data_IF_237216265736
#
_entry.id   IF_237216265736
#
_cell.length_a   1.000
_cell.length_b   1.000
_cell.length_c   1.000
_cell.angle_alpha   90.00
_cell.angle_beta   90.00
_cell.angle_gamma   90.00
#
_symmetry.space_group_name_H-M   'P 1'
#
loop_
_entity.id
_entity.type
_entity.pdbx_description
1 polymer ?
#
# COMPACT_ATOMS: atom_id res chain seq x y z
N UNK A 1 23.01 22.03 -57.52
CA UNK A 1 21.80 23.51 -57.93
C UNK A 1 20.37 22.75 -58.20
N UNK A 2 19.22 23.00 -57.86
CA UNK A 2 17.72 22.80 -58.51
C UNK A 2 16.87 21.85 -56.75
N UNK A 3 17.05 23.33 -56.40
CA UNK A 3 16.13 22.85 -55.11
C UNK A 3 14.36 22.48 -55.56
N UNK A 4 13.63 21.56 -54.86
CA UNK A 4 12.05 21.97 -54.67
C UNK A 4 11.80 21.25 -53.34
N UNK A 5 11.41 22.25 -52.46
CA UNK A 5 10.85 21.85 -51.44
C UNK A 5 9.22 21.60 -51.67
N UNK A 6 8.76 20.91 -50.86
CA UNK A 6 7.08 20.08 -50.75
C UNK A 6 6.72 19.94 -49.30
N UNK A 7 6.47 21.47 -48.78
CA UNK A 7 5.67 21.39 -47.56
C UNK A 7 4.19 20.36 -47.85
N UNK A 8 3.87 19.74 -46.76
CA UNK A 8 2.69 19.38 -46.50
C UNK A 8 2.15 19.16 -45.52
N UNK A 9 1.86 20.40 -44.81
CA UNK A 9 1.22 20.01 -43.01
C UNK A 9 -0.36 19.88 -43.69
N UNK A 10 -0.69 18.77 -42.25
CA UNK A 10 -1.79 18.20 -42.03
C UNK A 10 -2.59 18.35 -40.88
N UNK A 11 -2.81 19.62 -40.52
CA UNK A 11 -3.46 20.31 -39.07
C UNK A 11 -5.07 18.86 -38.91
N UNK A 12 -4.80 17.76 -38.27
CA UNK A 12 -6.20 17.59 -37.50
C UNK A 12 -6.37 17.55 -36.34
N UNK A 13 -7.83 18.57 -36.71
CA UNK A 13 -8.96 18.81 -35.26
C UNK A 13 -9.11 18.09 -35.32
N UNK A 14 -9.27 17.61 -33.80
CA UNK A 14 -9.71 16.59 -33.49
C UNK A 14 -10.55 17.28 -31.77
N UNK A 15 -11.80 17.87 -32.27
CA UNK A 15 -12.97 18.49 -31.46
C UNK A 15 -13.70 16.81 -30.19
N UNK A 16 -13.23 17.29 -29.17
CA UNK A 16 -13.64 16.43 -27.97
C UNK A 16 -14.54 17.42 -27.36
N UNK A 17 -16.39 17.17 -27.73
CA UNK A 17 -16.98 17.24 -26.99
C UNK A 17 -17.22 16.67 -25.64
N UNK A 18 -17.36 17.53 -24.19
CA UNK A 18 -17.25 16.89 -22.67
C UNK A 18 -18.80 16.01 -22.61
N UNK A 19 -18.95 15.01 -22.44
CA UNK A 19 -19.84 13.75 -22.19
C UNK A 19 -20.36 14.39 -20.37
N UNK A 20 -21.60 15.04 -20.17
CA UNK A 20 -22.10 15.48 -19.36
C UNK A 20 -22.79 14.17 -18.80
N UNK A 21 -22.32 13.56 -16.90
CA UNK A 21 -22.68 12.49 -16.45
C UNK A 21 -23.41 13.27 -15.46
N UNK A 22 -25.09 13.69 -15.41
CA UNK A 22 -25.80 13.73 -14.07
C UNK A 22 -25.91 12.62 -13.89
N UNK A 23 -26.23 12.50 -12.88
CA UNK A 23 -26.25 11.52 -11.91
C UNK A 23 -26.78 12.04 -10.24
N UNK A 24 -28.59 12.48 -10.56
CA UNK A 24 -29.80 12.83 -9.82
C UNK A 24 -29.87 10.88 -8.76
N UNK A 25 -30.04 11.54 -7.73
CA UNK A 25 -30.55 10.35 -6.73
C UNK A 25 -31.34 11.62 -5.88
N UNK A 26 -32.35 11.37 -5.80
CA UNK A 26 -33.42 11.55 -4.96
C UNK A 26 -33.85 10.71 -3.93
N UNK A 27 -34.13 11.40 -2.99
CA UNK A 27 -35.08 11.19 -1.91
C UNK A 27 -35.48 9.37 -1.19
N UNK A 28 -35.55 9.31 -0.62
CA UNK A 28 -36.38 8.63 0.67
C UNK A 28 -35.80 9.23 2.07
N UNK A 29 -36.91 10.08 2.69
CA UNK A 29 -37.05 10.29 3.97
C UNK A 29 -37.75 9.47 4.66
N UNK A 30 -37.80 8.54 5.24
CA UNK A 30 -38.05 8.07 6.28
C UNK A 30 -38.63 8.72 7.83
N UNK A 31 -39.43 8.85 8.15
CA UNK A 31 -39.67 9.77 9.66
C UNK A 31 -40.02 8.73 10.48
N UNK A 32 -39.24 8.29 11.44
CA UNK A 32 -39.91 7.58 12.31
C UNK A 32 -39.50 8.28 13.89
N UNK A 33 -40.93 9.28 14.63
CA UNK A 33 -41.07 10.03 15.49
C UNK A 33 -41.21 9.14 16.97
N UNK A 34 -40.19 8.48 17.26
CA UNK A 34 -40.40 7.90 19.14
C UNK A 34 -40.03 9.21 20.11
N UNK A 35 -40.97 8.65 21.15
CA UNK A 35 -40.53 10.07 21.69
C UNK A 35 -39.19 9.89 22.98
N UNK A 36 -38.70 11.28 22.91
CA UNK A 36 -37.59 10.81 23.50
C UNK A 36 -37.20 10.22 24.82
N UNK A 37 -36.81 8.81 24.70
CA UNK A 37 -36.26 8.29 25.83
C UNK A 37 -34.75 9.84 26.73
N UNK A 38 -34.80 10.03 27.68
CA UNK A 38 -33.56 10.30 28.08
C UNK A 38 -32.31 9.44 28.47
N UNK A 39 -31.95 9.56 27.88
CA UNK A 39 -30.33 8.81 27.87
C UNK A 39 -29.49 9.42 29.15
N UNK A 40 -29.20 8.35 29.97
CA UNK A 40 -28.22 7.85 30.77
C UNK A 40 -27.02 9.06 30.36
N UNK A 41 -26.54 10.42 31.15
CA UNK A 41 -25.12 11.09 31.18
C UNK A 41 -24.46 10.27 30.03
N UNK A 42 -24.00 10.15 28.74
CA UNK A 42 -23.14 9.29 28.31
C UNK A 42 -22.19 10.23 28.27
N UNK A 43 -21.28 9.68 29.14
CA UNK A 43 -19.75 10.32 29.09
C UNK A 43 -19.12 10.23 28.28
N UNK A 44 -19.17 12.12 27.63
CA UNK A 44 -18.90 12.64 26.47
C UNK A 44 -17.62 12.06 26.27
N UNK A 45 -17.09 10.37 25.85
CA UNK A 45 -16.37 10.34 25.64
C UNK A 45 -14.41 11.35 25.29
N UNK A 46 -14.26 11.68 25.94
CA UNK A 46 -13.63 12.86 25.71
C UNK A 46 -12.51 12.09 24.31
N UNK A 47 -12.56 13.11 23.26
CA UNK A 47 -11.56 12.54 22.50
C UNK A 47 -10.34 13.52 23.02
N UNK A 48 -8.94 12.28 23.18
CA UNK A 48 -7.86 12.72 23.54
C UNK A 48 -7.00 14.14 22.86
N UNK A 49 -6.55 14.78 23.42
CA UNK A 49 -5.86 15.82 22.64
C UNK A 49 -4.60 15.37 21.58
N UNK A 50 -4.86 15.48 20.79
CA UNK A 50 -3.93 15.20 19.48
C UNK A 50 -2.99 16.04 18.96
N UNK A 51 -2.04 16.15 19.33
CA UNK A 51 -0.85 16.90 18.62
C UNK A 51 -1.78 17.51 17.02
N UNK A 52 -0.98 18.26 17.03
CA UNK A 52 -1.01 18.52 15.36
C UNK A 52 -0.21 18.01 14.63
N UNK A 53 0.69 17.29 14.64
CA UNK A 53 1.57 15.88 14.38
C UNK A 53 0.85 15.24 14.12
N UNK A 54 0.32 14.72 15.53
CA UNK A 54 -0.49 13.58 15.36
C UNK A 54 -1.79 13.79 14.46
N UNK A 55 -2.43 14.70 14.35
CA UNK A 55 -3.88 15.24 13.36
C UNK A 55 -3.44 14.80 11.85
N UNK A 56 -2.17 15.04 11.56
CA UNK A 56 -1.72 14.91 10.19
C UNK A 56 -1.10 13.29 9.95
N UNK A 57 -0.71 12.89 10.90
CA UNK A 57 -0.44 11.73 10.96
C UNK A 57 -1.41 10.67 10.64
N UNK A 58 -2.57 10.97 11.59
CA UNK A 58 -3.79 10.20 11.38
C UNK A 58 -4.60 10.82 10.01
N UNK A 59 -4.85 11.74 9.72
CA UNK A 59 -5.47 12.24 8.16
C UNK A 59 -4.90 11.90 7.39
N UNK A 60 -4.33 10.97 7.32
CA UNK A 60 -3.61 10.69 5.78
C UNK A 60 -4.65 9.34 5.18
N UNK A 61 -5.23 9.73 4.25
CA UNK A 61 -6.08 8.89 3.50
C UNK A 61 -5.48 8.41 2.64
N UNK A 62 -4.46 7.48 2.54
CA UNK A 62 -4.31 6.68 1.24
C UNK A 62 -4.79 5.54 0.66
N UNK A 63 -6.18 5.25 0.28
CA UNK A 63 -6.31 4.14 0.11
C UNK A 63 -5.89 3.14 -0.75
N UNK A 64 -5.53 2.04 0.05
CA UNK A 64 -4.58 1.10 -1.23
C UNK A 64 -5.50 0.22 -1.34
N UNK A 65 -5.65 -0.06 -2.69
CA UNK A 65 -6.53 -1.32 -3.39
C UNK A 65 -6.03 -2.51 -2.99
N UNK A 66 -7.03 -3.07 -2.92
CA UNK A 66 -6.50 -4.57 -2.07
C UNK A 66 -5.63 -5.21 -3.84
N UNK A 67 -4.63 -5.62 -2.97
CA UNK A 67 -4.01 -6.46 -3.83
C UNK A 67 -3.75 -8.19 -3.71
N UNK A 68 -5.04 -8.49 -4.62
CA UNK A 68 -5.15 -9.54 -4.31
C UNK A 68 -4.22 -10.49 -5.11
N UNK A 69 -3.27 -11.10 -4.46
CA UNK A 69 -2.55 -12.14 -5.23
C UNK A 69 -2.68 -13.37 -5.52
N UNK A 70 -2.74 -13.62 -6.71
CA UNK A 70 -2.81 -15.09 -7.57
C UNK A 70 -2.38 -16.44 -7.17
N UNK A 71 -3.07 -17.54 -6.63
CA UNK A 71 -2.83 -18.70 -5.99
C UNK A 71 -1.44 -19.22 -7.07
N UNK A 72 -0.28 -19.37 -7.18
CA UNK A 72 0.17 -20.32 -7.95
C UNK A 72 0.44 -22.26 -7.33
N UNK A 73 0.31 -22.69 -8.69
CA UNK A 73 0.55 -24.13 -8.34
C UNK A 73 -0.69 -24.83 -8.38
N UNK A 74 -2.04 -24.05 -8.24
CA UNK A 74 -3.66 -24.65 -7.78
C UNK A 74 -4.25 -25.06 -9.56
N UNK A 75 -3.38 -24.23 -10.12
CA UNK A 75 -3.82 -24.40 -11.85
C UNK A 75 -3.24 -23.81 -12.60
N UNK A 76 -2.97 -25.11 -13.42
CA UNK A 76 -1.57 -24.95 -14.09
C UNK A 76 -1.60 -23.55 -15.26
N UNK A 77 -2.93 -23.43 -15.76
CA UNK A 77 -2.95 -22.34 -16.99
C UNK A 77 -3.26 -21.21 -16.57
N UNK A 78 -3.54 -20.95 -15.18
CA UNK A 78 -3.42 -19.65 -14.42
C UNK A 78 -1.90 -19.40 -13.89
N UNK A 79 -0.93 -20.57 -13.79
CA UNK A 79 0.24 -20.20 -13.34
C UNK A 79 0.94 -19.37 -14.32
N UNK A 80 0.97 -19.78 -15.54
CA UNK A 80 1.39 -18.96 -16.93
C UNK A 80 1.31 -17.48 -16.61
N UNK A 81 0.39 -16.59 -15.86
CA UNK A 81 0.02 -15.38 -15.89
C UNK A 81 0.63 -15.39 -14.69
N UNK A 82 0.12 -15.93 -13.26
CA UNK A 82 0.22 -15.46 -12.07
C UNK A 82 1.76 -15.10 -11.17
N UNK A 83 2.68 -15.74 -11.88
CA UNK A 83 4.02 -15.32 -11.40
C UNK A 83 4.55 -13.74 -11.77
N UNK A 84 4.02 -13.93 -12.75
CA UNK A 84 4.42 -12.00 -13.49
C UNK A 84 3.76 -11.17 -12.85
N UNK A 85 2.23 -11.55 -12.75
CA UNK A 85 1.65 -10.40 -12.22
C UNK A 85 1.91 -10.49 -10.87
N UNK A 86 1.90 -11.12 -10.45
CA UNK A 86 1.93 -11.96 -9.01
C UNK A 86 3.28 -10.51 -8.76
N UNK A 87 4.39 -10.62 -9.30
CA UNK A 87 5.66 -9.99 -8.97
C UNK A 87 5.26 -8.55 -9.15
N UNK A 88 4.62 -8.10 -10.04
CA UNK A 88 4.10 -6.60 -10.25
C UNK A 88 3.28 -6.24 -8.88
N UNK A 89 2.11 -7.13 -8.40
CA UNK A 89 1.63 -7.25 -7.51
C UNK A 89 2.51 -6.42 -5.93
N UNK A 90 3.81 -7.41 -5.68
CA UNK A 90 4.32 -7.54 -5.17
C UNK A 90 5.18 -5.97 -5.15
N UNK A 91 5.69 -5.42 -6.27
CA UNK A 91 6.46 -3.94 -6.42
C UNK A 91 5.46 -3.27 -6.08
N UNK A 92 3.97 -2.78 -6.64
CA UNK A 92 2.61 -2.25 -6.51
C UNK A 92 2.99 -2.33 -4.82
N UNK A 93 2.76 -3.46 -4.00
CA UNK A 93 2.30 -2.96 -2.38
C UNK A 93 3.82 -2.48 -1.79
N UNK A 94 4.77 -2.76 -2.23
CA UNK A 94 5.94 -1.52 -2.27
C UNK A 94 5.94 -0.26 -2.42
N UNK A 95 5.42 -0.08 -3.48
CA UNK A 95 5.10 1.48 -3.99
C UNK A 95 4.36 2.15 -3.29
N UNK A 96 3.09 1.27 -2.71
CA UNK A 96 2.03 2.05 -1.45
C UNK A 96 2.41 2.16 -0.22
N UNK A 97 3.51 1.10 0.01
CA UNK A 97 3.88 1.76 1.52
C UNK A 97 4.92 2.32 1.66
N UNK A 98 5.79 2.42 0.30
CA UNK A 98 6.99 4.38 0.16
C UNK A 98 5.82 4.98 0.55
N UNK A 99 4.97 5.33 -0.54
CA UNK A 99 4.39 6.77 -0.46
C UNK A 99 3.63 7.05 0.35
N UNK A 100 2.87 5.72 1.68
CA UNK A 100 2.67 5.95 2.68
C UNK A 100 3.20 6.36 3.94
N UNK A 101 4.37 5.67 3.85
CA UNK A 101 5.30 6.27 4.96
C UNK A 101 5.57 7.96 4.69
N UNK A 102 5.86 8.02 3.54
CA UNK A 102 6.23 9.58 3.11
C UNK A 102 4.95 10.41 3.56
N UNK A 103 3.61 10.05 3.30
CA UNK A 103 2.44 10.91 3.60
C UNK A 103 2.10 10.73 5.11
N UNK A 104 2.69 9.89 5.67
CA UNK A 104 2.27 9.90 7.08
C UNK A 104 3.38 10.95 7.57
N UNK A 105 4.62 10.82 7.53
CA UNK A 105 6.08 12.03 7.62
C UNK A 105 5.79 13.11 6.94
N UNK A 106 4.90 13.82 6.31
CA UNK A 106 4.79 15.04 5.13
C UNK A 106 5.65 16.06 5.39
N UNK A 107 5.67 16.54 7.19
CA UNK A 107 6.21 17.23 7.64
C UNK A 107 7.77 17.02 7.77
N UNK A 108 7.93 15.55 7.58
CA UNK A 108 9.75 15.53 8.45
C UNK A 108 10.23 15.15 6.70
N UNK A 109 9.56 14.98 5.86
CA UNK A 109 9.71 14.93 4.70
C UNK A 109 11.26 15.44 3.83
N UNK A 110 12.38 14.89 3.79
CA UNK A 110 13.58 15.22 3.07
C UNK A 110 13.59 15.33 1.41
N UNK A 111 14.34 15.72 0.94
CA UNK A 111 14.38 16.11 -0.56
C UNK A 111 14.93 14.47 -0.38
N UNK A 112 16.06 13.80 0.40
CA UNK A 112 16.61 12.56 -0.10
C UNK A 112 15.43 11.47 -0.02
N UNK A 113 14.44 11.37 0.32
CA UNK A 113 12.99 10.33 0.73
C UNK A 113 12.72 10.67 -0.70
N UNK A 114 12.63 11.79 -1.39
CA UNK A 114 12.35 11.85 -3.04
C UNK A 114 13.22 11.25 -3.89
N UNK A 115 14.22 11.53 -3.86
CA UNK A 115 15.02 10.91 -4.48
C UNK A 115 15.47 9.12 -4.26
N UNK A 116 15.78 8.64 -3.00
CA UNK A 116 14.93 7.58 -2.97
C UNK A 116 13.94 6.97 -3.84
N UNK A 117 12.58 7.42 -3.63
CA UNK A 117 11.47 6.89 -4.19
C UNK A 117 11.90 7.13 -5.92
N UNK A 118 12.49 7.61 -6.47
CA UNK A 118 13.11 8.01 -8.12
C UNK A 118 13.52 6.61 -8.73
N UNK A 119 14.68 6.49 -7.37
CA UNK A 119 15.62 5.64 -7.94
C UNK A 119 14.45 4.59 -7.64
N UNK A 120 14.28 4.03 -6.81
CA UNK A 120 13.36 2.77 -6.79
C UNK A 120 12.47 2.98 -7.83
N UNK A 121 11.41 4.08 -8.28
CA UNK A 121 10.62 3.76 -9.14
C UNK A 121 11.45 3.39 -10.47
N UNK A 122 12.38 3.98 -11.17
CA UNK A 122 12.65 3.77 -11.93
C UNK A 122 13.24 2.57 -12.19
N UNK A 123 13.46 1.66 -11.39
CA UNK A 123 14.24 0.06 -11.32
C UNK A 123 12.52 -0.52 -11.58
N UNK A 124 11.64 -0.09 -10.96
CA UNK A 124 10.31 -0.59 -10.84
C UNK A 124 9.56 -0.49 -12.42
N UNK A 125 9.43 0.62 -13.08
CA UNK A 125 9.27 0.91 -14.13
C UNK A 125 10.02 -0.09 -15.42
N UNK A 126 11.14 0.07 -15.21
CA UNK A 126 11.99 -0.67 -16.09
C UNK A 126 11.80 -1.94 -16.19
N UNK A 127 11.37 -2.67 -14.50
CA UNK A 127 10.68 -4.18 -14.61
C UNK A 127 9.52 -4.19 -14.90
N UNK A 128 8.36 -3.07 -15.12
CA UNK A 128 7.08 -3.64 -15.48
C UNK A 128 6.93 -3.39 -16.75
N UNK A 129 8.03 -2.64 -17.70
CA UNK A 129 8.10 -2.80 -19.13
C UNK A 129 8.43 -4.13 -19.47
N UNK A 130 9.04 -4.40 -19.10
CA UNK A 130 9.92 -5.72 -19.47
C UNK A 130 8.83 -6.90 -18.98
N UNK A 131 7.65 -6.73 -18.31
CA UNK A 131 7.05 -7.71 -17.88
C UNK A 131 5.89 -7.68 -18.84
N UNK A 132 5.54 -6.56 -19.79
CA UNK A 132 4.41 -6.48 -20.70
C UNK A 132 5.00 -6.78 -21.62
N UNK A 133 7.04 -7.01 -22.01
CA UNK A 133 7.40 -7.24 -23.61
C UNK A 133 7.31 -8.87 -23.30
N UNK A 134 7.47 -9.14 -21.77
CA UNK A 134 7.82 -10.54 -21.99
C UNK A 134 6.33 -11.78 -21.81
N UNK A 135 5.11 -10.98 -21.60
CA UNK A 135 4.05 -11.48 -21.41
C UNK A 135 3.65 -11.72 -22.98
N UNK A 136 3.70 -10.33 -23.86
CA UNK A 136 3.58 -10.26 -25.43
C UNK A 136 4.53 -11.30 -26.22
N UNK A 137 5.79 -11.70 -26.12
CA UNK A 137 6.09 -12.41 -26.73
C UNK A 137 6.34 -13.71 -26.23
N UNK A 138 5.95 -14.23 -24.66
CA UNK A 138 6.26 -15.50 -24.25
C UNK A 138 5.41 -15.90 -24.36
N UNK A 139 3.48 -15.14 -24.03
CA UNK A 139 2.36 -16.05 -23.53
C UNK A 139 1.36 -15.71 -24.63
N UNK A 140 1.21 -14.19 -24.84
CA UNK A 140 0.37 -14.01 -26.20
C UNK A 140 0.75 -14.37 -26.93
N UNK A 141 2.30 -14.20 -27.87
CA UNK A 141 3.00 -14.52 -28.92
C UNK A 141 2.24 -15.82 -29.57
N UNK A 142 2.57 -16.84 -28.33
CA UNK A 142 1.81 -18.61 -28.56
C UNK A 142 0.26 -18.56 -28.57
N UNK A 143 -0.14 -18.01 -28.22
CA UNK A 143 -1.83 -18.01 -27.47
C UNK A 143 -2.35 -17.53 -29.37
N UNK A 144 -2.13 -16.20 -29.56
CA UNK A 144 -2.66 -15.74 -30.80
C UNK A 144 -2.46 -16.88 -32.08
N UNK A 145 -1.02 -17.33 -32.04
CA UNK A 145 -1.42 -18.64 -33.18
C UNK A 145 -2.57 -19.04 -33.30
N UNK A 146 -3.25 -20.10 -32.32
CA UNK A 146 -4.15 -20.91 -32.02
C UNK A 146 -5.47 -19.98 -31.79
N UNK A 147 -5.63 -19.40 -31.33
CA UNK A 147 -6.71 -18.65 -30.75
C UNK A 147 -6.97 -17.15 -31.24
N UNK A 148 -7.94 -16.61 -31.70
CA UNK A 148 -8.36 -14.80 -32.10
C UNK A 148 -8.61 -14.43 -31.18
N UNK A 149 -7.94 -13.77 -29.89
CA UNK A 149 -7.94 -13.34 -29.25
C UNK A 149 -9.07 -11.54 -29.19
N UNK A 150 -10.18 -11.48 -28.52
CA UNK A 150 -11.03 -10.44 -28.89
C UNK A 150 -11.57 -9.37 -28.06
N UNK A 151 -11.50 -8.06 -27.82
CA UNK A 151 -11.94 -7.04 -27.30
C UNK A 151 -10.61 -6.78 -26.47
N UNK A 152 -10.59 -6.02 -25.71
CA UNK A 152 -9.27 -5.54 -24.88
C UNK A 152 -8.40 -7.23 -24.46
N UNK A 153 -8.15 -7.80 -24.80
CA UNK A 153 -7.18 -9.12 -25.05
C UNK A 153 -6.59 -9.27 -26.50
N UNK A 154 -7.34 -8.62 -27.80
CA UNK A 154 -6.51 -8.29 -28.44
C UNK A 154 -5.08 -7.75 -29.05
N UNK A 155 -4.41 -8.02 -29.86
CA UNK A 155 -3.07 -7.30 -29.65
C UNK A 155 -3.26 -5.74 -29.88
N UNK A 156 -4.38 -5.12 -30.18
CA UNK A 156 -4.60 -3.97 -30.36
C UNK A 156 -5.41 -3.09 -28.91
N UNK A 157 -5.79 -3.88 -28.69
CA UNK A 157 -6.49 -3.68 -26.46
C UNK A 157 -5.38 -3.76 -25.83
N UNK A 158 -4.16 -5.03 -26.03
CA UNK A 158 -3.72 -5.07 -25.25
C UNK A 158 -2.39 -3.77 -25.40
N UNK A 159 -2.41 -3.44 -26.76
CA UNK A 159 -1.73 -2.40 -26.99
C UNK A 159 -1.68 -1.23 -26.31
N UNK A 160 -3.35 -0.39 -26.49
CA UNK A 160 -3.31 0.10 -26.02
C UNK A 160 -3.96 0.10 -24.49
N UNK A 161 -4.11 -0.58 -23.98
CA UNK A 161 -3.70 -0.75 -21.99
C UNK A 161 -2.24 -0.93 -21.72
N UNK A 162 -1.52 -1.14 -22.62
CA UNK A 162 0.33 -0.97 -21.99
C UNK A 162 0.26 0.59 -22.50
N UNK A 163 -0.39 1.49 -23.35
CA UNK A 163 0.41 2.77 -23.64
C UNK A 163 -0.31 3.64 -22.85
N UNK A 164 -1.93 3.15 -22.25
CA UNK A 164 -2.51 3.90 -21.39
C UNK A 164 -1.43 4.39 -20.13
N UNK A 165 -1.15 2.51 -19.43
CA UNK A 165 -0.50 2.48 -18.30
C UNK A 165 0.99 3.41 -18.29
N UNK A 166 1.34 3.09 -19.55
CA UNK A 166 2.92 3.76 -19.68
C UNK A 166 3.06 5.22 -19.66
N UNK A 167 1.65 5.70 -20.46
CA UNK A 167 1.73 7.09 -20.06
C UNK A 167 1.23 7.86 -18.77
N UNK A 168 0.46 7.41 -17.93
CA UNK A 168 0.87 7.41 -16.34
C UNK A 168 1.75 7.25 -15.71
N UNK A 169 2.39 6.25 -15.76
CA UNK A 169 4.23 6.30 -15.42
C UNK A 169 5.07 7.43 -16.15
N UNK A 170 4.95 7.80 -17.04
CA UNK A 170 5.54 8.86 -17.74
C UNK A 170 5.15 10.05 -16.57
N UNK A 171 4.20 9.82 -16.39
CA UNK A 171 3.65 11.56 -15.48
C UNK A 171 4.54 11.53 -14.34
N UNK A 172 4.78 10.38 -13.61
CA UNK A 172 5.70 10.18 -12.30
C UNK A 172 7.10 10.66 -12.87
N UNK A 173 7.69 9.82 -14.08
CA UNK A 173 8.97 10.25 -14.29
C UNK A 173 9.26 11.81 -14.65
N UNK A 174 7.92 12.44 -15.12
CA UNK A 174 8.18 13.77 -15.80
C UNK A 174 7.86 14.99 -14.60
N UNK A 175 7.49 14.41 -13.70
CA UNK A 175 7.28 15.33 -12.19
C UNK A 175 8.52 15.21 -11.66
N UNK A 176 9.37 14.49 -11.83
CA UNK A 176 10.83 14.22 -11.34
C UNK A 176 11.45 16.17 -11.18
N UNK A 177 11.48 16.68 -11.64
CA UNK A 177 12.52 18.05 -12.36
C UNK A 177 11.74 18.81 -11.03
N UNK A 178 10.15 18.85 -11.16
CA UNK A 178 9.44 19.82 -10.28
C UNK A 178 9.68 19.37 -8.50
N UNK A 179 9.72 18.03 -8.47
CA UNK A 179 10.10 17.84 -6.83
C UNK A 179 11.07 18.40 -6.48
N UNK A 180 12.25 18.53 -7.31
CA UNK A 180 13.81 18.87 -7.08
C UNK A 180 13.97 20.35 -6.23
N UNK A 181 12.36 21.06 -6.85
CA UNK A 181 12.51 22.77 -6.79
C UNK A 181 11.61 23.09 -5.67
N UNK A 182 10.95 21.95 -5.01
CA UNK A 182 9.95 22.90 -4.20
C UNK A 182 10.18 21.64 -2.81
N UNK A 183 9.36 21.98 -1.30
CA UNK A 183 9.29 21.50 -0.82
C UNK A 183 9.24 20.04 -1.01
N UNK A 184 9.54 19.12 0.00
CA UNK A 184 9.11 17.64 -0.51
C UNK A 184 7.43 17.37 -0.36
N UNK A 185 6.64 18.07 0.73
CA UNK A 185 5.74 18.03 1.47
C UNK A 185 4.55 18.79 1.05
N UNK A 186 4.89 19.55 0.05
CA UNK A 186 4.01 20.66 -1.15
C UNK A 186 4.00 19.73 -2.14
N UNK A 187 4.65 18.96 -3.18
CA UNK A 187 4.71 18.19 -4.06
C UNK A 187 4.35 16.93 -4.00
N UNK A 188 4.20 16.36 -2.72
CA UNK A 188 4.01 14.90 -2.53
C UNK A 188 2.30 14.75 -2.96
N UNK A 189 1.25 15.62 -2.50
CA UNK A 189 0.31 15.29 -3.02
C UNK A 189 -0.20 15.08 -4.28
N UNK A 190 0.37 15.42 -5.25
CA UNK A 190 0.52 15.40 -6.41
C UNK A 190 0.44 14.25 -7.07
N UNK A 191 2.39 13.61 -6.62
CA UNK A 191 3.02 12.21 -6.93
C UNK A 191 1.89 11.12 -6.60
N UNK A 192 1.28 11.59 -5.14
CA UNK A 192 0.34 10.15 -4.62
C UNK A 192 -0.89 10.12 -5.78
N UNK A 193 -1.44 11.46 -6.33
CA UNK A 193 -2.43 11.02 -7.47
C UNK A 193 -2.12 10.44 -8.52
N UNK A 194 -0.88 10.79 -9.35
CA UNK A 194 -0.36 9.96 -10.29
C UNK A 194 -0.14 8.40 -9.57
N UNK A 195 0.21 8.11 -8.81
CA UNK A 195 0.28 6.76 -8.31
C UNK A 195 -1.18 6.16 -8.04
N UNK A 196 -1.86 6.78 -7.47
CA UNK A 196 -3.52 6.58 -7.65
C UNK A 196 -4.09 6.27 -9.11
N UNK A 197 -3.81 6.67 -10.02
CA UNK A 197 -4.28 6.38 -10.78
C UNK A 197 -3.32 5.32 -12.22
N UNK A 198 -2.28 5.16 -11.45
CA UNK A 198 -1.43 3.90 -12.31
C UNK A 198 -2.05 2.56 -11.51
N UNK A 199 -2.21 2.09 -10.75
CA UNK A 199 -2.57 1.39 -10.06
C UNK A 199 -3.47 0.53 -10.33
N UNK A 200 -4.89 1.50 -10.49
CA UNK A 200 -6.40 0.37 -10.67
C UNK A 200 -6.61 0.20 -11.98
N UNK A 201 -6.05 1.08 -13.24
CA UNK A 201 -5.38 0.99 -14.56
C UNK A 201 -4.84 -0.85 -14.35
N UNK A 202 -3.61 -0.59 -13.61
CA UNK A 202 -3.01 -1.63 -13.94
C UNK A 202 -3.50 -3.33 -13.27
N UNK A 203 -4.26 -2.67 -12.09
CA UNK A 203 -4.96 -4.15 -11.40
C UNK A 203 -6.38 -4.53 -12.66
N UNK A 204 -6.80 -3.66 -13.02
CA UNK A 204 -7.54 -4.05 -13.98
C UNK A 204 -7.19 -4.97 -15.12
N UNK A 205 -6.53 -4.44 -15.98
CA UNK A 205 -5.57 -4.96 -16.62
C UNK A 205 -5.38 -6.50 -16.24
N UNK A 206 -4.66 -6.76 -14.93
CA UNK A 206 -4.49 -8.70 -14.84
C UNK A 206 -5.63 -8.96 -14.15
N UNK A 207 -6.83 -8.53 -13.93
CA UNK A 207 -7.75 -9.20 -13.72
C UNK A 207 -8.24 -9.28 -14.86
N UNK A 208 -8.43 -8.77 -16.11
CA UNK A 208 -9.26 -9.38 -17.29
C UNK A 208 -8.42 -10.59 -18.33
N UNK A 209 -6.84 -10.34 -17.91
CA UNK A 209 -6.42 -11.48 -18.71
C UNK A 209 -6.45 -13.03 -17.14
N UNK A 210 -6.63 -13.02 -15.77
CA UNK A 210 -6.66 -13.60 -15.29
C UNK A 210 -7.56 -14.68 -15.41
N UNK A 211 -8.55 -13.42 -15.60
CA UNK A 211 -10.16 -14.33 -16.16
C UNK A 211 -10.42 -14.93 -16.94
N UNK A 212 -10.02 -14.37 -18.37
CA UNK A 212 -10.31 -14.28 -19.74
C UNK A 212 -9.17 -15.52 -20.22
N UNK A 213 -7.71 -15.41 -20.00
CA UNK A 213 -6.73 -15.96 -20.58
C UNK A 213 -6.85 -17.60 -20.38
N UNK A 214 -6.94 -18.16 -18.93
CA UNK A 214 -6.56 -19.75 -18.51
C UNK A 214 -8.00 -20.29 -19.28
N UNK A 215 -8.80 -20.11 -18.94
CA UNK A 215 -10.14 -20.65 -19.82
C UNK A 215 -9.42 -20.66 -21.60
N UNK A 216 -8.80 -20.39 -21.78
CA UNK A 216 -8.91 -20.14 -23.30
C UNK A 216 -7.98 -21.26 -23.37
N UNK A 217 -6.71 -21.17 -22.61
CA UNK A 217 -5.60 -21.90 -22.41
C UNK A 217 -5.73 -23.44 -22.09
N UNK A 218 -6.88 -23.97 -21.67
CA UNK A 218 -7.17 -24.97 -21.15
C UNK A 218 -7.70 -25.71 -22.33
N UNK A 219 -8.51 -24.71 -23.03
CA UNK A 219 -9.58 -24.93 -24.14
C UNK A 219 -8.34 -25.61 -25.46
N UNK A 220 -7.41 -24.75 -25.70
CA UNK A 220 -6.33 -25.00 -26.65
C UNK A 220 -5.08 -25.19 -26.58
N UNK A 221 -5.00 -25.64 -25.45
CA UNK A 221 -3.44 -26.34 -24.64
C UNK A 221 -3.61 -27.76 -23.91
N UNK A 222 -2.44 -28.22 -24.14
CA UNK A 222 -2.10 -29.37 -23.12
C UNK A 222 -1.32 -29.26 -21.93
N UNK A 223 -1.44 -29.77 -20.79
CA UNK A 223 -0.65 -29.13 -19.63
C UNK A 223 0.57 -29.45 -19.58
N UNK A 224 1.50 -30.43 -20.76
CA UNK A 224 2.58 -30.50 -20.86
C UNK A 224 3.22 -29.24 -22.05
N UNK A 225 2.49 -28.47 -22.55
CA UNK A 225 2.35 -27.35 -23.06
C UNK A 225 3.20 -26.55 -22.46
N UNK A 226 2.47 -26.29 -20.99
CA UNK A 226 3.10 -25.27 -20.30
C UNK A 226 4.59 -25.53 -19.95
N UNK A 227 5.43 -26.24 -19.87
CA UNK A 227 7.18 -26.18 -20.40
C UNK A 227 7.56 -25.69 -21.19
N UNK A 228 6.87 -25.80 -22.64
CA UNK A 228 6.95 -24.47 -23.68
C UNK A 228 7.12 -23.18 -23.01
N UNK A 229 5.88 -22.73 -22.24
CA UNK A 229 5.63 -21.57 -22.36
C UNK A 229 6.53 -20.98 -21.23
N UNK A 230 6.85 -21.73 -19.69
CA UNK A 230 8.11 -21.87 -19.07
C UNK A 230 9.53 -21.74 -19.48
N UNK A 231 9.94 -22.51 -20.56
CA UNK A 231 11.32 -22.43 -21.09
C UNK A 231 11.18 -20.89 -22.21
N UNK A 232 10.58 -21.01 -22.92
CA UNK A 232 10.00 -19.70 -23.51
C UNK A 232 10.44 -18.17 -22.66
N UNK A 233 9.50 -18.20 -21.71
CA UNK A 233 9.52 -17.11 -20.77
C UNK A 233 11.07 -17.10 -19.95
N UNK A 234 11.88 -18.31 -19.38
CA UNK A 234 13.17 -17.95 -19.03
C UNK A 234 14.46 -17.99 -19.96
N UNK A 235 13.88 -18.40 -21.51
CA UNK A 235 15.00 -17.91 -22.26
C UNK A 235 15.06 -16.41 -22.67
N UNK A 236 13.74 -15.63 -22.70
CA UNK A 236 13.42 -14.24 -22.89
C UNK A 236 14.09 -13.56 -21.44
N UNK A 237 13.92 -13.81 -20.40
CA UNK A 237 14.04 -13.50 -19.58
C UNK A 237 15.95 -13.47 -19.49
N UNK A 238 16.50 -14.55 -19.80
CA UNK A 238 18.06 -14.85 -19.89
C UNK A 238 18.57 -13.70 -21.32
N UNK A 239 17.45 -13.30 -22.19
CA UNK A 239 18.42 -12.71 -23.41
C UNK A 239 17.90 -11.02 -22.89
N UNK A 240 17.32 -10.54 -21.75
CA UNK A 240 17.06 -8.99 -21.43
C UNK A 240 18.29 -8.07 -21.33
N UNK A 241 18.36 -7.39 -21.48
CA UNK A 241 19.89 -6.49 -20.89
C UNK A 241 20.64 -6.70 -19.64
N UNK A 242 19.46 -6.73 -18.63
CA UNK A 242 19.97 -7.19 -17.01
C UNK A 242 19.21 -8.41 -16.74
N UNK A 243 19.65 -9.49 -17.24
CA UNK A 243 18.74 -11.14 -17.18
C UNK A 243 18.83 -11.34 -15.51
N UNK A 244 20.17 -10.98 -14.66
CA UNK A 244 19.84 -11.13 -13.44
C UNK A 244 18.87 -10.49 -12.62
N UNK A 245 19.22 -9.12 -12.85
CA UNK A 245 18.11 -8.18 -12.07
C UNK A 245 16.68 -8.20 -12.51
N UNK A 246 15.99 -8.28 -13.60
CA UNK A 246 14.90 -8.82 -13.92
C UNK A 246 14.15 -9.89 -13.39
N UNK A 247 15.18 -11.24 -13.30
CA UNK A 247 14.37 -12.88 -13.12
C UNK A 247 14.58 -12.32 -11.54
N UNK A 248 15.44 -11.83 -10.42
CA UNK A 248 15.21 -11.29 -9.31
C UNK A 248 14.03 -11.17 -8.45
N UNK A 249 13.33 -9.55 -9.92
CA UNK A 249 11.82 -8.81 -9.33
C UNK A 249 11.04 -9.90 -9.57
N UNK A 250 11.11 -10.58 -10.68
CA UNK A 250 10.45 -11.74 -11.10
C UNK A 250 9.75 -13.05 -10.51
N UNK A 251 11.37 -13.15 -9.53
CA UNK A 251 10.81 -14.08 -8.11
C UNK A 251 10.09 -13.91 -6.98
N UNK A 252 9.60 -12.62 -7.14
CA UNK A 252 9.33 -12.40 -5.96
C UNK A 252 7.74 -12.89 -6.07
N UNK A 253 7.39 -12.50 -7.06
CA UNK A 253 5.86 -13.20 -7.20
C UNK A 253 5.49 -15.08 -6.87
N UNK A 254 6.33 -15.86 -6.53
CA UNK A 254 6.53 -16.99 -6.05
C UNK A 254 6.70 -17.42 -4.53
N UNK A 255 5.61 -17.26 -3.73
CA UNK A 255 5.90 -17.13 -2.66
C UNK A 255 6.78 -19.26 -1.71
N UNK A 256 6.81 -19.50 -2.94
CA UNK A 256 7.00 -21.07 -2.38
C UNK A 256 8.32 -21.13 -2.77
N UNK A 257 8.74 -21.69 -1.91
CA UNK A 257 10.68 -21.47 -2.07
C UNK A 257 10.97 -22.91 -2.65
N UNK A 258 10.48 -23.89 -2.91
CA UNK A 258 10.52 -24.92 -3.71
C UNK A 258 10.68 -24.42 -5.47
N UNK A 259 9.06 -24.05 -5.79
CA UNK A 259 9.18 -23.55 -6.96
C UNK A 259 10.28 -22.32 -7.69
N UNK A 260 10.79 -21.19 -6.47
CA UNK A 260 11.58 -20.76 -6.65
C UNK A 260 13.08 -21.17 -7.21
N UNK A 261 13.31 -22.57 -6.29
CA UNK A 261 14.59 -23.28 -6.96
C UNK A 261 14.72 -23.54 -7.74
N UNK A 262 13.40 -24.17 -8.32
CA UNK A 262 12.86 -25.10 -9.79
C UNK A 262 13.39 -23.83 -10.96
N UNK A 263 12.42 -22.41 -10.48
CA UNK A 263 12.80 -21.48 -11.87
C UNK A 263 14.25 -20.81 -11.62
N UNK A 264 15.41 -21.05 -10.92
CA UNK A 264 16.31 -20.92 -10.84
C UNK A 264 17.16 -21.96 -11.47
N UNK A 265 17.12 -23.03 -11.67
CA UNK A 265 17.54 -24.16 -12.12
C UNK A 265 17.28 -24.27 -13.71
N UNK A 266 16.04 -23.80 -14.08
CA UNK A 266 15.36 -23.62 -15.38
C UNK A 266 16.37 -22.22 -15.99
N UNK A 267 16.67 -21.42 -15.23
CA UNK A 267 17.43 -20.01 -15.60
C UNK A 267 18.76 -20.58 -15.68
N UNK A 268 19.50 -21.30 -14.91
CA UNK A 268 20.66 -21.92 -15.25
C UNK A 268 20.88 -22.68 -16.10
N UNK A 269 20.13 -23.37 -16.22
CA UNK A 269 20.04 -24.63 -17.87
C UNK A 269 20.26 -24.25 -18.64
N UNK A 270 20.48 -22.89 -19.60
CA UNK A 270 20.23 -22.65 -20.70
C UNK A 270 22.07 -22.62 -20.99
N UNK A 271 22.61 -22.48 -20.07
CA UNK A 271 24.05 -22.47 -20.48
C UNK A 271 25.19 -23.52 -20.28
N UNK A 272 26.20 -23.86 -20.70
CA UNK A 272 27.46 -24.70 -20.19
C UNK A 272 27.99 -24.52 -18.88
N UNK A 273 28.80 -25.55 -18.36
CA UNK A 273 29.04 -25.75 -16.94
C UNK A 273 29.19 -24.52 -16.51
N UNK A 274 30.80 -24.37 -17.43
CA UNK A 274 31.77 -22.98 -17.11
C UNK A 274 31.04 -21.73 -17.18
N UNK A 275 30.62 -21.12 -18.35
CA UNK A 275 29.57 -20.35 -18.54
C UNK A 275 28.43 -20.38 -17.47
N UNK A 276 27.84 -21.49 -16.64
CA UNK A 276 26.67 -21.57 -15.26
C UNK A 276 27.46 -21.07 -14.41
N UNK A 277 28.59 -21.24 -14.15
CA UNK A 277 29.42 -21.45 -12.72
C UNK A 277 29.50 -19.68 -12.69
N UNK A 278 29.73 -18.88 -13.92
CA UNK A 278 30.14 -17.53 -14.21
C UNK A 278 28.91 -16.98 -14.24
N UNK A 279 27.87 -16.96 -14.19
CA UNK A 279 26.68 -16.56 -14.38
C UNK A 279 26.21 -16.89 -13.28
N UNK A 280 25.99 -17.59 -12.32
CA UNK A 280 25.77 -17.95 -11.29
C UNK A 280 26.54 -17.07 -10.18
N UNK A 281 27.94 -16.55 -10.28
CA UNK A 281 28.55 -15.37 -9.25
C UNK A 281 28.33 -14.27 -10.02
N UNK A 282 27.65 -13.86 -11.06
CA UNK A 282 27.04 -12.98 -11.59
C UNK A 282 25.69 -12.16 -10.93
N UNK A 283 24.89 -13.74 -11.16
CA UNK A 283 23.79 -13.44 -10.21
C UNK A 283 23.83 -12.96 -8.77
N UNK A 284 24.46 -13.80 -8.05
CA UNK A 284 25.04 -12.96 -6.41
C UNK A 284 25.32 -12.01 -6.29
N UNK A 285 26.25 -11.71 -7.44
CA UNK A 285 26.73 -10.26 -7.09
C UNK A 285 25.78 -8.76 -7.81
N UNK A 286 24.54 -9.66 -8.37
CA UNK A 286 23.48 -8.91 -8.99
C UNK A 286 22.24 -8.65 -7.70
N UNK A 287 22.36 -10.08 -7.42
CA UNK A 287 21.28 -10.05 -6.16
C UNK A 287 21.63 -9.55 -5.14
N UNK A 288 23.18 -9.35 -4.44
CA UNK A 288 23.34 -7.89 -3.64
C UNK A 288 23.37 -6.66 -3.87
N UNK A 289 23.41 -6.10 -5.21
CA UNK A 289 23.04 -4.60 -5.67
C UNK A 289 22.10 -4.38 -5.62
N UNK A 290 20.77 -5.46 -6.22
CA UNK A 290 19.19 -5.80 -6.78
C UNK A 290 18.58 -5.33 -4.81
N UNK A 291 19.26 -6.01 -3.95
CA UNK A 291 19.26 -5.53 -2.47
C UNK A 291 19.37 -4.24 -2.08
N UNK A 292 19.88 -3.65 -2.36
CA UNK A 292 20.77 -2.93 -2.02
C UNK A 292 19.96 -1.18 -2.05
N UNK A 293 19.86 -1.38 -3.93
CA UNK A 293 19.50 -0.20 -4.26
C UNK A 293 18.12 -0.38 -4.52
N UNK A 294 17.25 -1.43 -4.15
CA UNK A 294 15.92 -1.39 -4.42
C UNK A 294 15.39 -2.00 -3.19
N UNK A 295 15.64 -3.18 -2.46
CA UNK A 295 14.76 -3.83 -1.42
C UNK A 295 15.27 -3.13 0.09
N UNK A 296 16.75 -2.27 -0.05
CA UNK A 296 16.55 -2.07 1.32
C UNK A 296 16.16 -0.38 1.78
N UNK A 297 16.13 0.65 0.29
CA UNK A 297 15.31 1.36 0.26
C UNK A 297 13.79 1.58 1.10
N UNK A 298 12.87 0.36 0.54
CA UNK A 298 11.80 0.14 0.86
C UNK A 298 11.74 -0.20 2.11
N UNK A 299 12.99 -0.81 2.93
CA UNK A 299 13.03 -1.13 4.15
C UNK A 299 13.60 0.12 5.01
N UNK A 300 14.24 1.02 4.27
CA UNK A 300 14.70 2.50 5.24
C UNK A 300 13.37 3.32 5.14
N UNK A 301 12.26 3.16 4.46
CA UNK A 301 11.18 3.93 4.61
C UNK A 301 10.18 2.98 5.65
N UNK A 302 10.16 2.05 5.52
CA UNK A 302 9.88 1.00 6.92
C UNK A 302 9.99 1.82 8.18
N UNK A 303 11.35 1.58 8.08
CA UNK A 303 12.31 2.55 9.25
C UNK A 303 11.81 3.69 9.76
N UNK A 304 12.29 4.39 8.80
CA UNK A 304 12.00 6.07 9.25
C UNK A 304 10.26 5.98 9.60
N UNK A 305 9.51 5.46 8.73
CA UNK A 305 7.82 5.43 9.27
C UNK A 305 7.72 4.94 11.01
N UNK A 306 8.49 3.89 11.26
CA UNK A 306 8.13 3.60 12.58
C UNK A 306 8.65 4.14 13.33
N UNK A 307 10.12 4.89 13.17
CA UNK A 307 10.76 5.77 13.99
C UNK A 307 9.69 7.31 14.10
N UNK A 308 8.70 7.87 13.65
CA UNK A 308 8.11 9.04 13.26
C UNK A 308 6.92 8.26 14.15
N UNK A 309 6.75 6.96 14.06
CA UNK A 309 5.06 7.02 14.83
C UNK A 309 6.11 6.84 16.41
N UNK A 310 6.43 6.24 16.30
CA UNK A 310 6.87 6.25 18.09
C UNK A 310 7.01 7.46 18.62
N UNK A 311 7.95 8.80 18.25
CA UNK A 311 7.64 9.73 18.46
C UNK A 311 6.44 10.46 18.90
N UNK A 312 5.66 10.06 17.61
CA UNK A 312 4.18 10.80 17.75
C UNK A 312 3.65 10.13 18.85
N UNK A 313 3.59 8.81 18.96
CA UNK A 313 2.92 7.92 20.36
C UNK A 313 3.77 8.52 21.77
N UNK A 314 5.17 8.93 21.83
CA UNK A 314 5.53 9.58 23.26
C UNK A 314 5.60 11.01 23.53
N UNK A 315 4.97 11.97 21.99
CA UNK A 315 4.60 13.23 21.49
C UNK A 315 2.90 13.04 22.52
N UNK A 316 2.37 12.39 22.03
CA UNK A 316 0.29 11.76 22.41
C UNK A 316 0.66 11.55 24.31
N UNK A 317 1.79 10.87 24.49
CA UNK A 317 1.89 10.35 25.84
C UNK A 317 2.22 11.30 26.89
N UNK A 318 2.90 12.06 26.31
CA UNK A 318 3.58 13.88 27.18
C UNK A 318 2.09 14.87 27.14
N UNK A 319 1.74 14.81 26.32
CA UNK A 319 0.85 15.60 26.41
C UNK A 319 -0.37 15.20 27.16
N UNK A 320 -0.93 13.96 27.02
CA UNK A 320 -1.67 13.39 28.06
C UNK A 320 -1.14 13.64 29.58
N UNK A 321 -0.27 13.37 30.11
CA UNK A 321 0.30 13.31 31.34
C UNK A 321 0.38 14.76 31.69
N UNK A 322 0.63 15.75 30.88
CA UNK A 322 0.65 17.08 31.19
C UNK A 322 -1.14 17.48 31.25
N UNK A 323 -1.95 17.11 30.19
CA UNK A 323 -3.57 17.31 31.10
C UNK A 323 -4.08 17.17 31.96
N UNK A 324 -3.59 15.70 31.96
CA UNK A 324 -3.68 15.19 34.18
C UNK A 324 -3.18 15.44 35.21
N UNK A 325 -1.74 16.04 34.75
CA UNK A 325 -1.11 16.92 35.71
C UNK A 325 -1.79 18.19 36.03
N UNK A 326 -2.44 18.91 35.08
CA UNK A 326 -2.84 20.76 34.74
C UNK A 326 -4.46 20.28 35.66
N UNK A 327 -5.04 19.35 35.14
CA UNK A 327 -6.35 18.79 35.56
C UNK A 327 -6.38 18.80 37.52
N UNK A 328 -5.09 17.68 37.71
CA UNK A 328 -5.06 17.99 39.11
C UNK A 328 -4.56 19.02 40.06
N UNK A 329 -3.73 19.93 39.19
CA UNK A 329 -3.50 21.48 40.02
C UNK A 329 -5.15 22.41 40.34
N UNK A 330 -5.36 22.38 38.95
CA UNK A 330 -7.22 22.77 38.92
C UNK A 330 -7.81 22.14 40.25
N UNK A 331 -7.87 20.72 40.38
CA UNK A 331 -8.84 20.22 41.06
C UNK A 331 -8.90 20.51 42.83
N UNK A 332 -7.17 20.81 42.84
CA UNK A 332 -6.53 21.70 44.24
C UNK A 332 -6.94 22.57 44.68
N UNK A 333 -6.58 23.35 43.62
CA UNK A 333 -6.80 25.15 43.86
C UNK A 333 -8.52 25.00 43.84
N UNK A 334 -9.20 23.99 43.05
CA UNK A 334 -10.81 24.48 43.91
C UNK A 334 -11.04 23.89 44.84
N UNK A 335 -10.26 22.62 45.38
CA UNK A 335 -10.17 22.32 46.96
C UNK A 335 -9.67 23.48 48.02
N UNK A 336 -8.99 24.07 47.63
CA UNK A 336 -8.60 25.20 48.52
C UNK A 336 -9.27 25.92 48.61
N UNK A 337 -9.90 26.52 47.66
CA UNK A 337 -11.14 27.55 47.67
C UNK A 337 -12.19 27.46 48.69
N UNK A 338 -12.90 25.89 48.35
CA UNK A 338 -13.61 25.93 49.14
C UNK A 338 -13.46 25.24 50.80
N UNK A 339 -11.77 24.61 51.07
CA UNK A 339 -11.54 25.10 52.62
C UNK A 339 -11.58 26.41 52.85
N UNK A 340 -11.05 27.16 52.34
CA UNK A 340 -11.19 28.81 52.88
C UNK A 340 -12.65 28.99 53.06
N UNK A 341 -13.87 28.73 52.20
CA UNK A 341 -14.88 29.24 52.39
C UNK A 341 -15.54 28.41 53.80
N UNK A 342 -15.04 27.44 54.05
CA UNK A 342 -15.66 26.42 55.57
C UNK A 342 -14.92 27.01 56.59
N UNK A 343 -14.26 27.84 56.49
CA UNK A 343 -13.41 28.52 57.57
C UNK A 343 -14.13 29.91 58.75
N UNK A 344 -14.62 30.40 57.67
CA UNK A 344 -15.39 31.72 58.41
C UNK A 344 -16.77 31.90 58.90
N UNK A 345 -17.52 30.38 59.01
CA UNK A 345 -19.06 30.23 59.55
C UNK A 345 -18.78 29.56 61.27
N UNK A 346 -17.66 29.47 61.87
CA UNK A 346 -17.38 28.33 62.67
C UNK A 346 -17.17 29.00 63.99
N UNK A 347 -17.32 30.51 63.83
CA UNK A 347 -16.86 30.97 65.47
C UNK A 347 -18.36 31.43 66.43
N UNK A 348 -19.59 31.19 66.35
CA UNK A 348 -20.88 31.04 66.84
C UNK A 348 -21.87 29.85 66.95
N UNK A 349 -21.19 28.98 67.63
CA UNK A 349 -22.12 27.67 68.10
C UNK A 349 -21.82 27.03 69.13
N UNK A 350 -21.44 27.49 70.26
CA UNK A 350 -21.03 26.82 71.70
C UNK A 350 -22.81 26.54 72.00
N UNK A 351 -23.17 25.79 71.59
CA UNK A 351 -24.27 25.05 72.37
C UNK A 351 -25.20 23.89 71.10
N UNK A 352 -25.35 22.57 72.14
CA UNK A 352 -26.22 21.44 72.05
C UNK A 352 -25.05 20.35 71.33
N UNK A 353 -24.45 19.58 72.62
CA UNK A 353 -24.78 19.14 73.73
C UNK A 353 -25.53 17.27 73.31
N UNK A 354 -25.06 16.57 72.92
CA UNK A 354 -26.33 15.16 73.25
C UNK A 354 -27.63 15.34 72.07
N UNK A 355 -26.85 14.30 71.38
CA UNK A 355 -27.77 12.49 71.32
C UNK A 355 -27.45 12.02 69.89
N UNK A 356 -27.43 10.93 70.47
CA UNK A 356 -27.69 9.41 69.66
C UNK A 356 -26.51 9.25 68.88
N UNK A 357 -25.10 7.79 69.53
CA UNK A 357 -25.69 6.49 69.68
C UNK A 357 -26.74 6.05 68.81
N UNK A 358 -26.07 4.72 68.48
CA UNK A 358 -26.73 3.60 67.17
C UNK A 358 -27.16 3.81 66.24
N UNK A 359 -26.22 3.67 65.41
CA UNK A 359 -26.70 2.07 64.62
C UNK A 359 -25.36 1.23 63.40
N UNK A 360 -25.39 0.21 63.63
CA UNK A 360 -24.93 -0.81 63.00
C UNK A 360 -23.95 -1.28 61.82
N UNK A 361 -23.46 -2.02 62.02
CA UNK A 361 -22.05 -2.57 61.19
C UNK A 361 -22.64 -3.31 59.88
N UNK A 362 -22.17 -2.51 58.39
CA UNK A 362 -22.60 -3.40 57.73
C UNK A 362 -21.26 -4.38 57.28
N UNK A 363 -21.79 -5.10 57.08
CA UNK A 363 -21.46 -6.94 56.70
C UNK A 363 -20.41 -6.94 55.37
N UNK A 364 -19.13 -6.95 55.68
CA UNK A 364 -18.26 -7.44 54.33
C UNK A 364 -18.21 -8.77 53.43
N UNK A 365 -19.01 -8.77 52.67
CA UNK A 365 -18.89 -9.78 51.61
C UNK A 365 -17.87 -9.81 51.04
N UNK A 366 -17.14 -11.22 51.56
CA UNK A 366 -15.96 -11.46 50.36
C UNK A 366 -16.39 -12.32 48.72
N UNK A 367 -15.58 -10.65 47.68
CA UNK A 367 -15.67 -11.64 46.36
C UNK A 367 -15.12 -12.87 46.27
N UNK A 368 -15.73 -14.21 45.32
CA UNK A 368 -14.95 -15.15 44.73
C UNK A 368 -13.75 -14.56 43.94
N UNK A 369 -12.69 -15.13 44.28
CA UNK A 369 -11.22 -15.36 43.68
C UNK A 369 -11.28 -15.75 42.28
N UNK A 370 -11.31 -14.88 40.97
CA UNK A 370 -11.49 -15.50 39.83
C UNK A 370 -10.22 -16.35 39.58
N UNK A 371 -10.47 -17.40 39.41
CA UNK A 371 -9.39 -18.21 38.64
C UNK A 371 -8.92 -18.16 37.42
N UNK A 372 -7.23 -17.40 37.05
CA UNK A 372 -7.55 -17.41 35.71
C UNK A 372 -6.58 -18.94 34.99
N UNK A 373 -7.44 -18.94 33.35
CA UNK A 373 -6.83 -20.14 32.94
C UNK A 373 -5.43 -19.97 32.69
N UNK A 374 -5.02 -21.36 32.73
CA UNK A 374 -3.33 -21.74 32.16
C UNK A 374 -3.50 -22.14 31.12
N UNK A 375 -2.31 -21.54 30.37
CA UNK A 375 -1.72 -22.02 28.79
C UNK A 375 -1.67 -23.43 28.58
N UNK A 376 -2.88 -23.56 27.39
CA UNK A 376 -2.60 -24.68 26.87
C UNK A 376 -1.66 -25.19 25.92
N UNK A 377 -0.90 -26.06 26.57
CA UNK A 377 0.23 -26.13 25.47
C UNK A 377 -0.72 -27.63 25.03
N UNK A 378 -0.46 -27.73 23.29
CA UNK A 378 -0.35 -28.89 22.40
C UNK A 378 -1.02 -28.32 20.89
N UNK A 379 -0.15 -28.73 20.17
CA UNK A 379 -0.59 -28.66 18.32
C UNK A 379 0.46 -28.36 17.92
#
# INVERSE_FOLDING_TARGET
>A
MGSKEGEGGGKAVIGSTPVVLSASSSRLSNGNDGPPMRDPLMATGGTKPMTQRGKQYHNVTLTEPPLYFTPVGKRWSLDILAVSNNSVRAELNDMYYIVQSMSKRRLDLSHDDIDDFYVWFEVFNFFLQGVFELQEQAIFSIIDQRVTLQSTLSPEGRRDFRNAITYELKKIDEYQPRVQTKPPGEVLPQLISFVDAVVPRLLRYYRVMEKHVPPLIEEHFEIEEKVMFDDLTMRLIAGQQDPHWFFILYQRGEPRKKMRKEMRVTFFRLKNIFVRYAWKRSYIKMKARVKDVHFDIVREFWRRWREAKLEVDEEEAQAEQQLFAADNVQRDAIRQYLDIEQSDDDDDDDSLDDLQEEKRGSKVVDLPRVVEPGPSTKG
#
